data_IF_207230252598
#
_entry.id   IF_207230252598
#
_cell.length_a   1.000
_cell.length_b   1.000
_cell.length_c   1.000
_cell.angle_alpha   90.00
_cell.angle_beta   90.00
_cell.angle_gamma   90.00
#
_symmetry.space_group_name_H-M   'P 1'
#
loop_
_entity.id
_entity.type
_entity.pdbx_description
1 polymer ?
#
# COMPACT_ATOMS: atom_id res chain seq x y z
N UNK A 1 11.88 14.93 -13.47
CA UNK A 1 10.19 14.93 -13.40
C UNK A 1 10.40 14.78 -11.56
N UNK A 2 9.67 15.78 -11.37
CA UNK A 2 8.99 16.22 -10.12
C UNK A 2 8.25 14.94 -9.23
N UNK A 3 8.60 14.21 -8.89
CA UNK A 3 8.28 12.96 -8.04
C UNK A 3 6.81 13.51 -7.64
N UNK A 4 5.48 13.13 -8.30
CA UNK A 4 4.33 13.19 -7.44
C UNK A 4 4.29 12.98 -6.18
N UNK A 5 3.65 13.72 -5.26
CA UNK A 5 3.57 13.00 -3.86
C UNK A 5 2.19 12.42 -3.80
N UNK A 6 2.40 10.95 -3.42
CA UNK A 6 1.57 10.31 -3.30
C UNK A 6 0.00 10.71 -2.41
N UNK A 7 0.35 11.64 -1.52
CA UNK A 7 -1.11 12.68 -1.90
C UNK A 7 -1.68 13.31 -3.00
N UNK A 8 -1.00 13.45 -4.20
CA UNK A 8 -1.33 14.34 -5.06
C UNK A 8 -1.95 13.30 -5.45
N UNK A 9 -1.26 12.09 -6.05
CA UNK A 9 -2.11 11.24 -6.66
C UNK A 9 -3.35 10.79 -6.13
N UNK A 10 -3.79 10.67 -5.18
CA UNK A 10 -4.87 10.21 -4.23
C UNK A 10 -5.86 11.45 -4.38
N UNK A 11 -5.20 12.60 -4.14
CA UNK A 11 -6.54 14.03 -4.54
C UNK A 11 -6.88 13.95 -5.85
N UNK A 12 -5.86 13.50 -6.83
CA UNK A 12 -6.38 13.64 -8.40
C UNK A 12 -6.87 12.74 -9.02
N UNK A 13 -7.10 11.17 -8.54
CA UNK A 13 -7.43 9.66 -8.75
C UNK A 13 -8.20 8.91 -7.80
N UNK A 14 -8.12 9.49 -6.49
CA UNK A 14 -8.80 8.74 -5.51
C UNK A 14 -9.94 8.73 -5.71
N UNK A 15 -10.87 7.74 -5.13
CA UNK A 15 -12.69 7.91 -5.01
C UNK A 15 -13.00 7.94 -6.68
N UNK A 16 -12.39 7.66 -7.70
CA UNK A 16 -12.80 7.22 -8.95
C UNK A 16 -13.13 6.32 -9.19
N UNK A 17 -13.96 5.93 -10.31
CA UNK A 17 -13.94 4.56 -11.07
C UNK A 17 -13.15 4.90 -12.08
N UNK A 18 -12.43 4.31 -12.04
CA UNK A 18 -11.03 4.52 -13.05
C UNK A 18 -10.88 3.41 -14.37
N UNK A 19 -11.64 2.34 -13.93
CA UNK A 19 -11.96 0.75 -14.83
C UNK A 19 -13.20 0.78 -15.62
N UNK A 20 -14.20 1.74 -15.11
CA UNK A 20 -15.33 1.58 -15.77
C UNK A 20 -15.67 0.26 -14.96
N UNK A 21 -16.01 0.23 -14.17
CA UNK A 21 -16.63 -1.24 -13.65
C UNK A 21 -17.88 -1.28 -12.68
N UNK A 22 -18.14 -0.07 -12.41
CA UNK A 22 -19.23 0.64 -11.66
C UNK A 22 -18.80 0.33 -9.79
N UNK A 23 -17.69 -0.15 -9.71
CA UNK A 23 -17.36 0.33 -8.56
C UNK A 23 -16.07 1.30 -8.38
N UNK A 24 -15.65 1.31 -7.01
CA UNK A 24 -14.69 2.49 -6.73
C UNK A 24 -13.90 1.45 -5.69
N UNK A 25 -12.66 1.47 -5.88
CA UNK A 25 -11.67 0.60 -4.90
C UNK A 25 -10.00 0.93 -5.19
N UNK A 26 -10.10 1.58 -4.03
CA UNK A 26 -8.62 2.42 -3.68
C UNK A 26 -8.12 1.29 -2.49
N UNK A 27 -7.26 0.33 -3.42
CA UNK A 27 -5.94 -1.08 -2.62
C UNK A 27 -5.18 -0.26 -1.70
N UNK A 28 -5.23 -0.10 -0.19
CA UNK A 28 -4.05 -0.32 0.21
C UNK A 28 -3.24 -1.80 0.12
N UNK A 29 -2.05 -1.30 -0.10
CA UNK A 29 -1.17 -3.06 -0.08
C UNK A 29 0.02 -2.80 0.83
N UNK A 30 -0.14 -3.79 2.21
CA UNK A 30 0.54 -3.27 2.92
C UNK A 30 1.35 -4.48 3.39
N UNK A 31 2.59 -4.76 3.93
CA UNK A 31 3.40 -6.04 4.13
C UNK A 31 4.66 -5.69 4.73
N UNK A 32 5.20 -7.00 4.59
CA UNK A 32 6.57 -7.24 5.45
C UNK A 32 7.50 -6.52 4.22
N UNK A 33 8.17 -5.52 5.08
CA UNK A 33 9.63 -4.75 4.36
C UNK A 33 10.33 -5.84 4.13
N UNK A 34 10.28 -7.16 4.18
CA UNK A 34 11.33 -8.22 3.55
C UNK A 34 11.19 -9.29 3.14
N UNK A 35 10.06 -9.35 2.58
CA UNK A 35 9.28 -10.34 1.58
C UNK A 35 9.61 -10.05 -0.14
N UNK A 36 10.10 -10.93 -0.75
CA UNK A 36 10.50 -10.52 -2.29
C UNK A 36 9.79 -11.54 -2.92
N UNK A 37 9.06 -12.44 -2.36
CA UNK A 37 8.33 -13.53 -3.49
C UNK A 37 7.48 -13.04 -4.36
N UNK A 38 7.66 -12.64 -5.25
CA UNK A 38 6.52 -12.30 -6.56
C UNK A 38 5.75 -12.99 -6.63
N UNK A 39 6.18 -14.27 -6.84
CA UNK A 39 4.74 -15.36 -7.15
C UNK A 39 4.10 -15.78 -6.46
N UNK A 40 4.20 -15.77 -4.90
CA UNK A 40 3.38 -15.53 -3.59
C UNK A 40 2.25 -14.52 -3.97
N UNK A 41 3.72 -12.98 -4.14
CA UNK A 41 2.27 -11.77 -3.81
C UNK A 41 1.22 -11.96 -5.42
N UNK A 42 2.14 -12.26 -6.31
CA UNK A 42 0.94 -12.40 -7.21
C UNK A 42 -0.38 -13.36 -7.27
N UNK A 43 0.17 -14.30 -6.46
CA UNK A 43 -1.05 -15.55 -6.62
C UNK A 43 -2.00 -14.77 -5.46
N UNK A 44 -1.46 -13.75 -4.57
CA UNK A 44 -2.26 -13.09 -3.56
C UNK A 44 -3.17 -12.00 -3.88
N UNK A 45 -2.55 -11.07 -4.45
CA UNK A 45 -3.42 -10.16 -5.45
C UNK A 45 -4.17 -10.75 -6.39
N UNK A 46 -3.87 -11.52 -7.29
CA UNK A 46 -4.74 -12.59 -7.83
C UNK A 46 -6.26 -13.33 -7.38
N UNK A 47 -6.01 -13.83 -5.95
CA UNK A 47 -7.17 -14.57 -5.40
C UNK A 47 -8.26 -13.05 -4.99
N UNK A 48 -7.49 -11.78 -4.72
CA UNK A 48 -8.03 -10.82 -4.24
C UNK A 48 -8.88 -10.09 -5.41
N UNK A 49 -8.17 -10.34 -6.34
CA UNK A 49 -8.67 -9.33 -7.43
C UNK A 49 -10.07 -10.74 -8.37
N UNK A 50 -9.97 -11.36 -7.90
CA UNK A 50 -11.30 -12.41 -8.27
C UNK A 50 -12.16 -12.31 -7.49
N UNK A 51 -12.03 -11.69 -6.26
CA UNK A 51 -12.97 -11.58 -5.10
C UNK A 51 -14.14 -10.14 -5.14
N UNK A 52 -13.27 -9.27 -5.65
CA UNK A 52 -13.60 -8.00 -5.28
C UNK A 52 -13.47 -7.24 -6.84
N UNK A 53 -12.77 -7.43 -7.91
CA UNK A 53 -12.51 -6.87 -8.94
C UNK A 53 -11.28 -6.17 -9.35
N UNK A 54 -10.91 -5.28 -10.25
CA UNK A 54 -9.42 -4.78 -10.33
C UNK A 54 -10.03 -3.84 -9.51
N UNK A 55 -8.57 -3.18 -8.74
CA UNK A 55 -8.57 -2.24 -7.87
C UNK A 55 -8.61 -0.46 -9.10
N UNK A 56 -8.96 0.42 -8.43
CA UNK A 56 -9.16 1.80 -9.81
C UNK A 56 -7.79 2.44 -9.16
N UNK A 57 -6.93 2.10 -7.65
CA UNK A 57 -5.97 2.44 -7.59
C UNK A 57 -5.36 1.91 -6.08
N UNK A 58 -3.94 1.73 -6.23
CA UNK A 58 -2.86 0.83 -5.57
C UNK A 58 -2.90 2.12 -4.60
N UNK A 59 -2.27 1.65 -3.40
CA UNK A 59 -2.29 2.93 -2.19
C UNK A 59 -1.39 2.02 -1.46
N UNK A 60 0.23 2.77 -1.47
CA UNK A 60 1.16 2.06 -0.65
C UNK A 60 2.46 3.13 0.35
N UNK A 61 3.19 2.60 1.15
CA UNK A 61 3.99 3.57 1.58
C UNK A 61 5.23 3.85 1.02
N UNK A 62 5.70 3.24 0.29
CA UNK A 62 6.77 3.19 -0.74
C UNK A 62 7.55 2.37 0.55
N UNK A 63 7.87 1.53 1.14
CA UNK A 63 8.82 0.87 1.73
C UNK A 63 9.87 0.04 0.65
N UNK A 64 10.65 -1.05 1.16
CA UNK A 64 11.00 -1.93 0.29
C UNK A 64 10.06 -2.95 0.49
N UNK A 65 10.72 -4.30 -0.18
CA UNK A 65 9.28 -5.30 0.59
C UNK A 65 8.13 -5.42 -0.40
N UNK A 66 7.34 -5.08 0.68
CA UNK A 66 5.14 -5.51 0.02
C UNK A 66 5.21 -4.30 -0.91
N UNK A 67 5.71 -3.34 -0.31
CA UNK A 67 5.50 -2.13 -1.26
C UNK A 67 6.13 -2.08 -2.50
N UNK A 68 7.01 -2.58 -2.34
CA UNK A 68 8.30 -2.87 -4.06
C UNK A 68 6.98 -3.93 -4.92
N UNK A 69 6.48 -5.10 -4.60
CA UNK A 69 6.07 -5.89 -5.29
C UNK A 69 4.84 -5.45 -5.82
N UNK A 70 4.11 -4.48 -5.01
CA UNK A 70 2.61 -3.92 -5.35
C UNK A 70 3.21 -2.67 -6.49
N UNK A 71 4.14 -1.68 -6.32
CA UNK A 71 4.15 -1.24 -7.47
C UNK A 71 4.90 -1.95 -8.95
N UNK A 72 5.78 -3.16 -8.64
CA UNK A 72 5.80 -3.91 -9.55
C UNK A 72 4.71 -4.33 -10.37
N UNK A 73 3.50 -4.68 -9.19
CA UNK A 73 1.97 -5.51 -10.06
C UNK A 73 1.26 -4.24 -10.54
N UNK A 74 1.41 -3.26 -9.82
CA UNK A 74 0.62 -2.35 -10.77
C UNK A 74 0.96 -1.61 -11.98
N UNK A 75 2.62 -1.46 -11.91
CA UNK A 75 3.18 -1.42 -13.29
C UNK A 75 2.96 -2.29 -14.42
N UNK A 76 2.99 -3.53 -14.18
CA UNK A 76 2.76 -5.19 -15.12
C UNK A 76 0.90 -5.00 -15.53
N UNK A 77 0.26 -4.42 -14.40
CA UNK A 77 -0.84 -4.26 -15.08
C UNK A 77 -1.98 -3.04 -15.34
N UNK A 78 -0.60 -1.84 -15.37
CA UNK A 78 -1.34 -0.12 -16.13
C UNK A 78 -2.74 0.16 -15.24
N UNK A 79 -2.46 -0.12 -13.61
CA UNK A 79 -3.01 -0.18 -12.35
C UNK A 79 -2.64 1.41 -11.85
N UNK A 80 -3.04 2.65 -11.71
CA UNK A 80 -2.62 3.70 -10.85
C UNK A 80 -2.09 3.74 -9.28
N UNK A 81 -1.35 3.82 -9.32
CA UNK A 81 -0.55 3.82 -7.92
C UNK A 81 -0.23 5.12 -7.18
N UNK A 82 -0.63 5.10 -5.99
CA UNK A 82 -0.13 6.44 -5.28
C UNK A 82 1.02 5.90 -3.81
N UNK A 83 1.96 6.32 -4.32
CA UNK A 83 3.11 6.02 -2.86
C UNK A 83 3.84 6.68 -1.89
N UNK A 84 2.99 7.04 -0.63
CA UNK A 84 3.91 7.96 0.03
C UNK A 84 5.03 8.20 0.00
N UNK A 85 5.89 8.44 -0.56
CA UNK A 85 7.20 8.64 -0.80
C UNK A 85 8.00 9.75 0.02
N UNK A 86 7.06 10.66 0.59
CA UNK A 86 6.76 12.31 1.45
C UNK A 86 7.35 12.24 2.55
N UNK A 87 6.79 10.75 2.81
CA UNK A 87 6.66 10.63 4.48
C UNK A 87 8.30 9.67 5.11
N UNK A 88 9.32 9.83 3.86
CA UNK A 88 10.31 9.44 4.18
C UNK A 88 11.42 10.46 4.06
N UNK A 89 10.93 11.65 3.53
CA UNK A 89 12.42 13.07 3.22
C UNK A 89 12.02 13.25 4.95
N UNK A 90 12.64 13.38 5.39
CA UNK A 90 13.63 14.04 6.74
C UNK A 90 14.74 14.42 6.44
N UNK A 91 15.19 15.49 5.99
CA UNK A 91 16.35 16.03 5.75
C UNK A 91 17.60 16.27 6.63
N UNK A 92 17.37 15.88 7.37
CA UNK A 92 18.61 15.25 9.17
C UNK A 92 18.89 13.64 8.83
N UNK A 93 18.23 13.37 7.78
CA UNK A 93 19.33 11.85 7.37
C UNK A 93 20.52 11.64 7.16
N UNK A 94 21.57 11.74 8.02
CA UNK A 94 22.55 11.41 7.73
C UNK A 94 23.23 10.12 7.19
N UNK A 95 23.85 9.01 6.44
CA UNK A 95 24.92 7.77 6.09
C UNK A 95 24.98 7.15 6.75
N UNK A 96 24.27 7.48 8.49
CA UNK A 96 24.32 6.60 9.81
C UNK A 96 23.25 5.92 9.47
N UNK A 97 23.40 4.48 9.54
CA UNK A 97 21.92 3.78 9.74
C UNK A 97 21.76 3.78 11.01
N UNK A 98 20.71 4.86 11.62
CA UNK A 98 20.50 5.03 12.92
C UNK A 98 19.06 3.96 13.29
N UNK A 99 18.87 2.58 12.31
CA UNK A 99 17.84 2.51 12.92
C UNK A 99 16.57 3.36 11.86
N UNK A 100 16.03 2.44 11.38
CA UNK A 100 14.54 3.48 10.35
C UNK A 100 13.68 3.91 11.66
N UNK A 101 13.89 5.13 11.83
CA UNK A 101 12.72 6.02 12.50
C UNK A 101 11.33 5.26 12.23
N UNK A 102 10.98 4.58 12.92
CA UNK A 102 9.01 3.88 13.15
C UNK A 102 8.59 4.59 11.89
N UNK A 103 7.90 4.08 11.03
CA UNK A 103 7.05 4.80 10.43
C UNK A 103 5.91 5.52 11.05
N UNK A 104 5.98 6.78 11.18
CA UNK A 104 5.30 7.48 11.69
C UNK A 104 3.27 7.63 11.48
N UNK A 105 2.98 7.59 12.86
CA UNK A 105 1.41 7.61 12.94
C UNK A 105 0.71 8.45 11.59
N UNK A 106 1.01 9.21 10.78
CA UNK A 106 0.75 9.89 9.68
C UNK A 106 1.31 9.33 8.67
N UNK A 107 1.98 8.52 8.29
CA UNK A 107 2.03 7.11 6.79
C UNK A 107 1.19 6.26 6.73
N UNK A 108 0.79 5.60 8.77
CA UNK A 108 -0.90 5.00 8.75
C UNK A 108 -1.50 5.40 8.70
N UNK A 109 -2.16 6.96 9.02
CA UNK A 109 -3.26 7.22 8.50
C UNK A 109 -3.93 7.84 7.65
N UNK A 110 -3.08 8.46 6.83
CA UNK A 110 -2.99 8.71 5.00
C UNK A 110 -3.15 7.54 4.40
N UNK A 111 -2.70 6.30 4.49
CA UNK A 111 -3.15 5.41 3.72
C UNK A 111 -3.93 4.71 4.32
N UNK A 112 -4.65 4.70 5.29
CA UNK A 112 -5.75 4.14 5.49
C UNK A 112 -6.94 5.14 5.42
N UNK A 113 -6.88 6.41 5.67
CA UNK A 113 -7.51 7.52 5.23
C UNK A 113 -7.72 7.67 3.32
N UNK A 114 -7.22 7.37 2.74
CA UNK A 114 -6.89 7.15 0.94
C UNK A 114 -8.09 5.61 0.89
N UNK A 115 -7.58 4.82 1.46
CA UNK A 115 -8.07 2.94 1.08
C UNK A 115 -9.44 2.73 1.54
N UNK A 116 -9.94 2.16 0.47
CA UNK A 116 -11.43 1.51 0.84
C UNK A 116 -11.16 0.07 1.36
N UNK A 117 -10.12 -0.48 0.43
CA UNK A 117 -10.01 -1.89 0.85
C UNK A 117 -8.39 -1.83 1.19
N UNK A 118 -8.06 -3.34 2.27
CA UNK A 118 -6.52 -3.71 2.36
C UNK A 118 -6.44 -4.55 2.04
N UNK A 119 -6.03 -5.42 1.57
CA UNK A 119 -4.66 -6.34 1.34
C UNK A 119 -3.36 -6.41 2.05
N UNK A 120 -3.41 -6.96 3.25
CA UNK A 120 -2.35 -7.10 4.20
C UNK A 120 -1.14 -8.46 4.02
N UNK A 121 -0.25 -8.08 3.82
CA UNK A 121 0.54 -9.36 3.75
C UNK A 121 1.59 -9.43 5.10
N UNK A 122 1.22 -9.76 6.13
CA UNK A 122 2.29 -9.27 7.31
C UNK A 122 3.00 -11.07 7.27
N UNK A 123 4.12 -10.33 7.71
CA UNK A 123 5.12 -11.93 8.01
C UNK A 123 4.94 -12.22 10.09
N UNK A 124 5.37 -13.08 10.49
CA UNK A 124 5.92 -13.38 12.08
C UNK A 124 6.70 -12.08 12.36
N UNK A 125 7.73 -11.27 11.89
CA UNK A 125 8.08 -9.87 12.32
C UNK A 125 7.38 -8.61 12.08
N UNK A 126 6.02 -9.25 11.49
CA UNK A 126 5.74 -7.11 11.03
C UNK A 126 4.57 -6.71 11.90
N UNK A 127 5.62 -6.20 12.53
CA UNK A 127 5.30 -5.55 13.35
C UNK A 127 3.93 -4.03 13.14
N UNK A 128 4.32 -3.42 12.62
CA UNK A 128 3.63 -2.06 11.53
C UNK A 128 2.37 -2.55 10.54
N UNK A 129 2.53 -3.80 9.98
CA UNK A 129 1.80 -4.39 8.82
C UNK A 129 0.45 -4.59 10.05
N UNK A 130 0.98 -5.56 11.27
CA UNK A 130 -0.47 -5.62 12.26
C UNK A 130 -1.23 -4.42 12.71
N UNK A 131 -0.22 -3.43 12.92
CA UNK A 131 -1.14 -1.99 13.27
C UNK A 131 -2.15 -1.50 12.19
N UNK A 132 -1.55 -1.52 11.06
CA UNK A 132 -2.47 -1.18 9.87
C UNK A 132 -3.73 -2.16 9.87
N UNK A 133 -3.35 -3.56 9.86
CA UNK A 133 -4.42 -4.44 9.61
C UNK A 133 -5.78 -3.89 10.79
N UNK A 134 -5.41 -3.57 12.03
CA UNK A 134 -6.09 -3.24 12.87
C UNK A 134 -7.04 -1.74 13.03
N UNK A 135 -5.98 -0.61 12.44
CA UNK A 135 -6.74 0.43 12.00
C UNK A 135 -7.56 0.11 10.71
N UNK A 136 -7.27 -0.50 10.00
CA UNK A 136 -8.38 -0.68 8.91
C UNK A 136 -9.73 -1.35 9.43
N UNK A 137 -9.50 -2.61 9.87
CA UNK A 137 -11.00 -2.84 10.87
C UNK A 137 -11.54 -1.90 11.81
N UNK A 138 -10.93 -1.36 12.50
CA UNK A 138 -11.36 -0.01 13.68
C UNK A 138 -12.29 1.01 12.64
N UNK A 139 -11.34 1.02 11.48
CA UNK A 139 -12.27 2.12 10.26
C UNK A 139 -13.42 1.44 9.43
N UNK A 140 -13.79 0.51 9.45
CA UNK A 140 -14.60 -0.54 8.69
C UNK A 140 -14.30 -0.69 7.54
N UNK A 141 -12.86 -0.99 7.17
CA UNK A 141 -12.51 -0.91 5.74
C UNK A 141 -12.23 -2.49 5.58
N UNK A 142 -12.55 -3.14 4.46
CA UNK A 142 -12.54 -4.14 3.53
C UNK A 142 -11.01 -4.87 3.70
N UNK A 143 -10.99 -5.99 5.05
CA UNK A 143 -9.65 -6.02 4.59
C UNK A 143 -9.48 -7.59 4.49
N UNK A 144 -8.11 -8.12 3.94
CA UNK A 144 -7.83 -9.32 3.59
C UNK A 144 -6.53 -9.56 3.69
N UNK A 145 -6.43 -10.31 4.56
CA UNK A 145 -4.74 -10.98 5.22
C UNK A 145 -4.21 -12.26 4.44
N UNK A 146 -3.27 -12.25 3.84
CA UNK A 146 -2.35 -13.49 3.54
C UNK A 146 -1.19 -13.44 4.06
N UNK A 147 -0.61 -14.32 5.30
CA UNK A 147 0.53 -14.19 5.74
C UNK A 147 1.63 -14.59 5.23
N UNK A 148 3.04 -13.80 4.98
CA UNK A 148 3.74 -14.64 4.13
C UNK A 148 4.96 -14.63 4.94
#
# INVERSE_FOLDING_TARGET
MVASRGQDVVDALGRKDLNKDGSVINLAVVGSSRFYDFEVFENAMGKWVETHGYPDLIVVGGASGVDYMAERWADNNTVPIAVFTEEWDDPKRSLRDSGRPEAANSLTKKIIDAASHVLALPSSTSKWTRIVIKMAEENGLKTSITEV
#
